data_IF_169226866817
#
_entry.id   IF_169226866817
#
_cell.length_a   1.000
_cell.length_b   1.000
_cell.length_c   1.000
_cell.angle_alpha   90.00
_cell.angle_beta   90.00
_cell.angle_gamma   90.00
#
_symmetry.space_group_name_H-M   'P 1'
#
loop_
_entity.id
_entity.type
_entity.pdbx_description
1 polymer ?
#
# COMPACT_ATOMS: atom_id res chain seq x y z
N UNK A 1 25.71 -11.48 -24.68
CA UNK A 1 24.60 -11.51 -23.71
C UNK A 1 25.35 -11.42 -22.25
N UNK A 2 25.21 -11.06 -21.62
CA UNK A 2 25.66 -10.62 -20.14
C UNK A 2 24.59 -11.31 -19.21
N UNK A 3 24.78 -12.53 -18.84
CA UNK A 3 24.11 -12.88 -17.69
C UNK A 3 24.22 -12.34 -16.38
N UNK A 4 23.59 -11.66 -15.95
CA UNK A 4 23.58 -11.01 -14.33
C UNK A 4 22.76 -12.20 -13.71
N UNK A 5 23.96 -13.21 -12.80
CA UNK A 5 23.54 -13.97 -11.84
C UNK A 5 23.04 -13.11 -10.92
N UNK A 6 22.33 -13.37 -10.29
CA UNK A 6 21.50 -12.58 -9.20
C UNK A 6 22.10 -13.59 -8.06
N UNK A 7 22.68 -12.68 -6.74
CA UNK A 7 23.25 -13.55 -5.93
C UNK A 7 21.55 -14.51 -5.45
N UNK A 8 22.00 -15.59 -5.17
CA UNK A 8 20.64 -16.69 -4.22
C UNK A 8 20.84 -15.78 -3.08
N UNK A 9 19.40 -15.51 -2.66
CA UNK A 9 19.16 -15.53 -0.83
C UNK A 9 18.83 -13.94 -0.45
N UNK A 10 18.20 -12.86 -1.43
CA UNK A 10 17.33 -12.03 -1.04
C UNK A 10 16.09 -12.21 -1.18
N UNK A 11 15.70 -11.80 -0.44
CA UNK A 11 14.03 -11.91 -0.55
C UNK A 11 13.70 -10.63 -1.55
N UNK A 12 13.35 -10.95 -2.68
CA UNK A 12 12.93 -9.77 -3.79
C UNK A 12 11.71 -9.12 -3.40
N UNK A 13 12.30 -8.08 -2.86
CA UNK A 13 11.23 -6.92 -2.82
C UNK A 13 10.00 -6.78 -3.65
N UNK A 14 9.95 -7.69 -4.42
CA UNK A 14 8.51 -7.29 -5.85
C UNK A 14 8.41 -8.25 -6.14
N UNK A 15 8.69 -9.67 -5.20
CA UNK A 15 7.51 -10.90 -5.16
C UNK A 15 8.26 -11.52 -6.13
N UNK A 16 7.51 -12.91 -6.90
CA UNK A 16 7.26 -13.36 -7.92
C UNK A 16 7.50 -12.83 -9.07
N UNK A 17 8.19 -13.73 -10.12
CA UNK A 17 8.24 -12.60 -10.89
C UNK A 17 6.96 -12.29 -12.27
N UNK A 18 6.45 -11.79 -12.78
CA UNK A 18 5.04 -11.32 -13.28
C UNK A 18 5.25 -10.60 -14.44
N UNK A 19 4.61 -9.78 -15.12
CA UNK A 19 4.20 -9.02 -16.25
C UNK A 19 2.85 -8.08 -15.29
N UNK A 20 3.17 -6.62 -15.30
CA UNK A 20 2.49 -5.65 -14.86
C UNK A 20 0.91 -6.37 -15.73
N UNK A 21 0.86 -6.42 -17.42
CA UNK A 21 -0.30 -6.96 -17.69
C UNK A 21 -0.77 -8.14 -17.56
N UNK A 22 0.31 -9.22 -17.04
CA UNK A 22 -0.51 -10.43 -16.18
C UNK A 22 -1.70 -9.56 -14.98
N UNK A 23 -0.88 -9.39 -14.22
CA UNK A 23 -1.47 -8.48 -12.71
C UNK A 23 -2.83 -7.99 -13.48
N UNK A 24 -2.47 -7.05 -14.53
CA UNK A 24 -4.02 -6.09 -14.79
C UNK A 24 -4.83 -7.54 -15.48
N UNK A 25 -4.52 -8.43 -16.31
CA UNK A 25 -5.51 -9.35 -16.87
C UNK A 25 -6.62 -9.70 -15.47
N UNK A 26 -5.19 -10.25 -14.67
CA UNK A 26 -5.56 -11.25 -13.48
C UNK A 26 -7.10 -10.30 -12.88
N UNK A 27 -6.83 -9.14 -12.54
CA UNK A 27 -7.76 -7.90 -11.39
C UNK A 27 -8.73 -8.27 -12.65
N UNK A 28 -8.46 -7.66 -14.09
CA UNK A 28 -9.64 -7.18 -15.03
C UNK A 28 -10.97 -8.18 -15.08
N UNK A 29 -10.22 -10.27 -14.95
CA UNK A 29 -10.75 -11.26 -15.21
C UNK A 29 -11.76 -11.00 -13.70
N UNK A 30 -11.21 -11.08 -12.58
CA UNK A 30 -11.60 -11.12 -11.37
C UNK A 30 -12.57 -10.20 -10.95
N UNK A 31 -12.85 -8.67 -11.60
CA UNK A 31 -13.81 -7.47 -11.65
C UNK A 31 -14.97 -8.47 -12.32
N UNK A 32 -14.59 -8.98 -13.89
CA UNK A 32 -15.72 -9.47 -14.89
C UNK A 32 -16.86 -10.40 -13.93
N UNK A 33 -15.73 -11.81 -13.47
CA UNK A 33 -16.29 -12.84 -12.94
C UNK A 33 -17.15 -12.82 -11.90
N UNK A 34 -16.73 -11.31 -10.74
CA UNK A 34 -17.47 -10.91 -9.65
C UNK A 34 -19.04 -10.42 -9.74
N UNK A 35 -19.24 -10.13 -11.33
CA UNK A 35 -20.20 -9.30 -11.79
C UNK A 35 -20.58 -8.13 -11.19
N UNK A 36 -19.03 -7.45 -10.61
CA UNK A 36 -19.05 -6.02 -9.88
C UNK A 36 -19.42 -5.33 -10.97
N UNK A 37 -20.59 -5.16 -10.79
CA UNK A 37 -21.48 -4.15 -12.12
C UNK A 37 -21.31 -2.78 -11.81
N UNK A 38 -20.72 -1.88 -11.57
CA UNK A 38 -20.36 -0.79 -12.05
C UNK A 38 -18.59 -0.48 -11.62
N UNK A 39 -18.04 -0.56 -12.73
CA UNK A 39 -16.57 -0.23 -12.81
C UNK A 39 -16.18 1.26 -11.93
N UNK A 40 -17.07 2.25 -11.83
CA UNK A 40 -16.99 3.12 -10.90
C UNK A 40 -17.24 3.38 -9.52
N UNK A 41 -17.56 1.82 -9.10
CA UNK A 41 -17.83 1.84 -7.69
C UNK A 41 -16.94 0.44 -7.34
N UNK A 42 -16.42 0.00 -7.91
CA UNK A 42 -15.81 -1.50 -7.60
C UNK A 42 -13.99 -0.86 -7.04
N UNK A 43 -14.27 -1.25 -5.76
CA UNK A 43 -12.86 -1.06 -4.53
C UNK A 43 -12.67 -2.36 -4.72
N UNK A 44 -10.94 -2.18 -4.61
CA UNK A 44 -9.95 -3.73 -4.63
C UNK A 44 -9.39 -2.93 -3.53
N UNK A 45 -8.53 -4.29 -2.48
CA UNK A 45 -7.94 -3.88 -1.74
C UNK A 45 -6.25 -4.89 -2.58
N UNK A 46 -5.66 -4.34 -2.79
CA UNK A 46 -4.68 -5.16 -3.83
C UNK A 46 -3.42 -4.28 -2.76
N UNK A 47 -2.83 -5.75 -2.47
CA UNK A 47 -1.68 -5.45 -1.91
C UNK A 47 -0.68 -6.85 -2.28
N UNK A 48 0.58 -6.46 -1.92
CA UNK A 48 1.93 -7.54 -1.93
C UNK A 48 1.45 -8.17 -0.74
N UNK A 49 1.27 -9.40 -0.99
CA UNK A 49 1.74 -10.19 0.82
C UNK A 49 2.18 -11.46 0.74
N UNK A 50 2.49 -12.15 1.72
CA UNK A 50 2.72 -13.73 2.22
C UNK A 50 1.75 -13.84 3.21
N UNK A 51 2.22 -15.05 3.93
CA UNK A 51 1.32 -15.14 5.67
C UNK A 51 1.66 -14.51 6.78
N UNK A 52 2.84 -13.67 6.66
CA UNK A 52 3.30 -13.24 8.07
C UNK A 52 3.14 -11.49 7.46
N UNK A 53 3.21 -11.01 6.49
CA UNK A 53 3.55 -9.86 6.10
C UNK A 53 2.21 -9.04 5.20
N UNK A 54 2.05 -7.54 4.97
CA UNK A 54 1.86 -7.20 4.20
C UNK A 54 2.39 -5.82 3.79
N UNK A 55 2.77 -5.68 2.51
CA UNK A 55 3.69 -4.48 2.18
C UNK A 55 2.79 -2.95 2.02
N UNK A 56 2.99 -2.33 2.50
CA UNK A 56 2.68 -0.50 2.63
C UNK A 56 3.53 0.25 2.01
N UNK A 57 3.21 1.35 0.87
CA UNK A 57 4.37 2.19 0.64
C UNK A 57 3.97 3.30 0.81
N UNK A 58 5.04 4.10 1.34
CA UNK A 58 5.15 5.67 1.12
C UNK A 58 5.89 6.32 0.65
N UNK A 59 5.65 7.75 0.04
CA UNK A 59 7.04 8.66 -0.19
C UNK A 59 7.10 9.89 0.72
N UNK A 60 8.31 10.28 1.35
CA UNK A 60 8.86 10.84 1.75
C UNK A 60 10.17 11.91 1.29
N UNK A 61 10.39 13.02 1.72
CA UNK A 61 11.69 13.82 1.48
C UNK A 61 12.67 12.84 1.90
N UNK A 62 14.29 13.12 1.75
CA UNK A 62 15.22 12.29 2.18
C UNK A 62 15.35 12.17 3.02
N UNK A 63 15.77 13.50 4.14
CA UNK A 63 15.77 13.07 5.72
C UNK A 63 14.98 12.59 6.97
N UNK A 64 13.30 12.43 6.32
CA UNK A 64 12.55 11.64 6.99
C UNK A 64 12.64 9.92 6.01
N UNK A 65 12.77 9.67 5.31
CA UNK A 65 12.92 8.48 3.88
C UNK A 65 14.15 7.58 4.50
N UNK A 66 15.44 8.08 4.74
CA UNK A 66 16.65 7.37 4.76
C UNK A 66 16.98 7.30 6.26
N UNK A 67 16.74 7.58 7.41
CA UNK A 67 16.11 7.76 8.57
C UNK A 67 15.21 6.54 9.14
N UNK A 68 14.05 6.42 8.57
CA UNK A 68 13.16 4.90 8.43
C UNK A 68 13.68 4.12 7.97
N UNK A 69 14.49 3.75 6.84
CA UNK A 69 14.98 3.07 6.47
C UNK A 69 16.37 2.29 7.01
N UNK A 70 17.13 3.31 7.44
CA UNK A 70 18.06 3.04 8.67
C UNK A 70 18.25 2.41 9.82
N UNK A 71 16.76 2.50 10.70
CA UNK A 71 16.48 2.92 11.65
C UNK A 71 15.24 1.36 11.88
N UNK A 72 14.79 1.26 11.16
CA UNK A 72 13.80 0.59 10.63
C UNK A 72 12.45 0.97 11.25
N UNK A 73 12.49 1.96 11.79
CA UNK A 73 11.40 2.69 12.29
C UNK A 73 11.44 3.84 12.27
N UNK A 74 10.03 5.24 12.18
CA UNK A 74 10.46 6.81 12.39
C UNK A 74 10.68 7.07 13.33
N UNK A 75 11.79 7.85 13.34
CA UNK A 75 12.14 8.83 14.44
C UNK A 75 13.13 10.08 13.97
N UNK A 76 12.99 10.31 12.60
CA UNK A 76 13.61 11.48 12.66
C UNK A 76 12.21 12.72 13.26
N UNK A 77 13.03 13.54 13.79
CA UNK A 77 12.00 15.27 14.41
C UNK A 77 11.17 15.47 13.40
N UNK A 78 11.25 15.48 12.08
CA UNK A 78 10.75 16.12 10.87
C UNK A 78 8.79 14.93 10.49
N UNK A 79 9.37 13.82 11.30
CA UNK A 79 7.99 12.45 11.19
C UNK A 79 7.10 13.40 12.23
N UNK A 80 5.88 13.89 11.92
CA UNK A 80 4.98 13.79 12.60
C UNK A 80 3.91 13.04 13.37
N UNK A 81 4.24 12.26 14.58
CA UNK A 81 2.83 11.72 15.19
C UNK A 81 1.91 12.08 15.99
N UNK A 82 1.43 13.61 15.42
CA UNK A 82 0.42 14.09 15.40
C UNK A 82 -0.69 14.36 14.78
N UNK A 83 0.22 13.88 13.67
CA UNK A 83 -0.87 14.28 12.02
C UNK A 83 -1.26 12.95 11.91
N UNK A 84 -2.48 13.03 10.61
CA UNK A 84 -2.45 11.87 9.72
C UNK A 84 -1.78 11.18 9.53
N UNK A 85 -1.51 9.85 9.57
CA UNK A 85 -0.27 9.73 8.16
C UNK A 85 -1.09 8.09 6.99
N UNK A 86 -0.77 8.65 5.96
CA UNK A 86 -1.66 7.57 5.16
C UNK A 86 -0.43 6.55 4.60
N UNK A 87 -0.78 4.88 4.20
CA UNK A 87 -0.15 4.48 4.11
C UNK A 87 -0.33 3.79 2.82
N UNK A 88 -0.38 2.94 1.76
CA UNK A 88 -0.79 2.44 0.64
C UNK A 88 -0.48 1.59 0.13
N UNK A 89 -1.29 0.20 0.09
CA UNK A 89 -0.42 -1.23 -0.22
C UNK A 89 -0.34 -1.31 -1.17
N UNK A 90 -1.22 -0.44 -2.76
CA UNK A 90 -0.94 0.27 -3.95
C UNK A 90 0.40 0.94 -4.54
N UNK A 91 1.58 0.04 -4.82
CA UNK A 91 2.40 0.59 -5.64
C UNK A 91 2.07 1.48 -6.52
N UNK A 92 1.40 1.48 -7.63
CA UNK A 92 1.33 2.31 -8.71
C UNK A 92 0.56 3.68 -8.39
N UNK A 93 -0.50 3.24 -7.33
CA UNK A 93 -1.01 4.86 -6.55
C UNK A 93 0.03 5.79 -6.42
N UNK A 94 1.53 4.75 -5.17
CA UNK A 94 2.41 5.58 -5.21
C UNK A 94 3.18 6.37 -5.95
N UNK A 95 3.19 5.48 -7.66
CA UNK A 95 4.14 5.99 -8.27
C UNK A 95 3.40 7.17 -8.57
N UNK A 96 1.78 7.03 -9.01
CA UNK A 96 1.77 8.39 -9.97
C UNK A 96 1.50 9.81 -8.80
N UNK A 97 1.55 9.15 -7.51
CA UNK A 97 1.10 10.61 -6.35
C UNK A 97 2.40 10.93 -5.93
N UNK A 98 3.30 10.06 -6.02
CA UNK A 98 4.72 10.78 -6.22
C UNK A 98 5.65 11.18 -7.56
N UNK A 99 5.17 10.66 -8.53
CA UNK A 99 5.62 10.80 -9.61
C UNK A 99 7.13 10.19 -9.90
N UNK A 100 6.54 9.21 -9.45
CA UNK A 100 8.09 7.84 -8.97
C UNK A 100 9.25 8.67 -8.60
N UNK A 101 8.91 9.15 -7.40
CA UNK A 101 9.94 9.73 -6.76
C UNK A 101 10.90 10.84 -7.17
N UNK A 102 10.24 11.71 -8.05
CA UNK A 102 10.48 12.97 -8.23
C UNK A 102 9.61 14.07 -8.22
N UNK A 103 8.70 14.16 -7.46
CA UNK A 103 7.78 15.01 -6.70
C UNK A 103 9.06 15.73 -5.39
N UNK A 104 8.80 17.06 -4.88
CA UNK A 104 9.11 17.79 -4.13
C UNK A 104 8.50 17.15 -2.62
N UNK A 105 9.41 16.98 -1.80
CA UNK A 105 9.25 16.35 -0.37
C UNK A 105 8.49 14.97 -0.80
N UNK A 106 8.96 14.28 -1.66
CA UNK A 106 8.50 12.76 -1.87
C UNK A 106 9.64 11.68 -3.31
N UNK A 107 10.68 12.26 -2.41
CA UNK A 107 11.96 11.96 -3.39
C UNK A 107 12.62 10.27 -2.86
N UNK A 108 12.03 10.04 -1.92
CA UNK A 108 12.49 8.99 -1.24
C UNK A 108 10.92 7.74 -0.88
N UNK A 109 10.92 6.75 -1.95
CA UNK A 109 9.73 5.79 -1.86
C UNK A 109 10.36 4.00 -0.83
N UNK A 110 9.48 4.07 0.26
CA UNK A 110 9.56 3.38 1.46
C UNK A 110 9.02 1.80 1.00
N UNK A 111 9.30 0.75 0.47
CA UNK A 111 8.65 -0.53 0.72
C UNK A 111 8.74 -0.80 2.35
N UNK A 112 7.14 -0.62 3.26
CA UNK A 112 7.02 -1.18 4.35
C UNK A 112 6.52 -2.47 4.48
N UNK A 113 7.27 -3.58 5.18
CA UNK A 113 6.41 -4.69 5.64
C UNK A 113 5.69 -4.42 7.00
N UNK A 114 4.30 -4.57 7.06
CA UNK A 114 3.90 -4.60 8.59
C UNK A 114 3.67 -6.26 8.55
N UNK A 115 3.52 -6.39 9.78
CA UNK A 115 2.85 -7.96 10.16
C UNK A 115 1.08 -7.62 9.74
N UNK A 116 1.27 -8.62 9.11
CA UNK A 116 -0.50 -9.58 8.75
C UNK A 116 -1.25 -8.87 9.76
N UNK A 117 -1.15 -9.29 10.75
CA UNK A 117 -1.98 -9.13 11.35
C UNK A 117 -2.26 -7.97 11.82
N UNK A 118 -1.50 -6.95 12.11
CA UNK A 118 -1.54 -5.55 12.53
C UNK A 118 -2.33 -5.16 11.67
N UNK A 119 -1.52 -5.16 10.20
CA UNK A 119 -2.28 -4.46 9.36
C UNK A 119 -4.10 -5.30 9.20
N UNK A 120 -4.86 -6.57 9.34
CA UNK A 120 -5.94 -6.70 9.49
C UNK A 120 -6.68 -5.75 10.27
N UNK A 121 -6.14 -6.01 11.68
CA UNK A 121 -6.55 -4.67 12.92
C UNK A 121 -6.70 -3.75 12.37
N UNK A 122 -6.02 -3.04 11.86
CA UNK A 122 -6.05 -1.31 10.64
C UNK A 122 -7.62 -1.43 10.10
N UNK A 123 -8.18 -2.77 9.39
CA UNK A 123 -8.68 -2.80 8.36
C UNK A 123 -10.07 -2.76 8.98
N UNK A 124 -10.21 -3.51 10.49
CA UNK A 124 -11.18 -3.74 11.41
C UNK A 124 -12.00 -2.66 12.29
N UNK A 125 -11.06 -2.25 12.05
CA UNK A 125 -10.79 -0.63 12.83
C UNK A 125 -11.52 0.99 12.20
N UNK A 126 -11.19 0.68 10.48
CA UNK A 126 -11.39 1.16 9.79
C UNK A 126 -12.78 2.13 9.77
N UNK A 127 -12.71 3.07 9.62
CA UNK A 127 -14.18 3.81 9.30
C UNK A 127 -13.88 4.67 8.07
N UNK A 128 -14.90 4.54 7.06
CA UNK A 128 -14.61 4.98 5.63
C UNK A 128 -15.15 6.43 5.88
N UNK A 129 -13.95 7.58 4.90
CA UNK A 129 -13.99 8.59 4.62
C UNK A 129 -15.10 9.78 4.33
N UNK A 130 -16.35 8.28 3.75
CA UNK A 130 -17.23 8.63 2.66
C UNK A 130 -18.61 8.45 3.41
N UNK A 131 -19.62 8.91 3.57
CA UNK A 131 -20.39 8.52 4.33
C UNK A 131 -21.31 7.41 3.40
N UNK A 132 -21.74 6.26 4.47
CA UNK A 132 -22.75 4.86 3.76
C UNK A 132 -23.92 5.37 4.61
N UNK A 133 -24.98 5.23 3.93
CA UNK A 133 -26.02 5.29 4.68
C UNK A 133 -26.49 3.23 5.21
N UNK A 134 -25.55 2.53 4.20
CA UNK A 134 -26.25 1.26 5.03
C UNK A 134 -25.37 0.57 5.94
N UNK A 135 -24.19 1.91 6.42
CA UNK A 135 -23.29 1.80 7.92
C UNK A 135 -23.33 2.68 9.26
N UNK A 136 -24.11 3.85 8.83
CA UNK A 136 -24.80 4.91 9.82
C UNK A 136 -25.84 5.03 9.41
N UNK A 137 -26.19 5.33 10.41
CA UNK A 137 -28.00 5.67 10.96
C UNK A 137 -28.07 7.23 10.43
N UNK A 138 -27.05 8.29 10.75
CA UNK A 138 -27.03 10.08 10.17
C UNK A 138 -25.69 9.97 9.63
N UNK A 139 -25.79 11.35 9.43
CA UNK A 139 -24.23 11.96 9.15
C UNK A 139 -23.83 12.28 10.18
N UNK A 140 -24.10 12.74 11.78
CA UNK A 140 -24.01 12.93 12.74
C UNK A 140 -23.14 12.16 13.26
N UNK A 141 -23.68 10.86 13.37
CA UNK A 141 -23.38 9.16 13.96
C UNK A 141 -21.32 9.06 13.24
N UNK A 142 -21.59 9.33 11.77
CA UNK A 142 -20.81 9.24 10.75
C UNK A 142 -18.93 10.14 11.27
N UNK A 143 -19.97 11.12 11.52
CA UNK A 143 -18.81 12.19 12.05
C UNK A 143 -18.00 12.08 13.01
N UNK A 144 -18.79 11.92 13.94
CA UNK A 144 -19.07 11.00 15.35
C UNK A 144 -17.44 9.96 15.92
N UNK A 145 -18.23 8.95 14.83
CA UNK A 145 -17.13 7.75 14.46
C UNK A 145 -16.04 8.30 13.57
N UNK A 146 -15.71 9.08 12.59
CA UNK A 146 -14.52 10.01 11.84
C UNK A 146 -13.47 10.58 12.85
N UNK A 147 -14.23 11.61 13.73
CA UNK A 147 -13.55 11.89 15.14
C UNK A 147 -12.48 11.13 15.64
N UNK A 148 -13.28 10.12 16.39
CA UNK A 148 -12.94 9.45 17.30
C UNK A 148 -12.69 8.21 16.53
N UNK A 149 -12.35 7.70 15.33
CA UNK A 149 -11.74 6.71 15.15
C UNK A 149 -10.05 6.92 14.86
N UNK A 150 -8.92 5.94 14.93
CA UNK A 150 -7.49 6.35 14.82
C UNK A 150 -7.23 5.92 13.53
N UNK A 151 -8.04 4.82 12.79
CA UNK A 151 -7.93 4.62 11.50
C UNK A 151 -8.76 4.96 10.47
N UNK A 152 -8.56 5.81 9.85
CA UNK A 152 -9.70 6.07 8.46
C UNK A 152 -9.18 5.47 7.12
N UNK A 153 -10.54 5.00 6.37
CA UNK A 153 -9.90 4.50 5.09
C UNK A 153 -10.44 5.30 3.55
N UNK A 154 -9.80 5.44 2.65
CA UNK A 154 -10.35 6.42 1.52
C UNK A 154 -10.59 5.08 0.62
N UNK A 155 -11.14 5.31 -0.98
CA UNK A 155 -11.09 4.96 -1.94
C UNK A 155 -11.25 5.38 -3.24
N UNK A 156 -9.56 5.77 -3.53
CA UNK A 156 -8.76 6.64 -4.67
C UNK A 156 -8.97 5.67 -6.18
N UNK A 157 -8.94 6.30 -7.06
CA UNK A 157 -9.11 5.94 -8.44
C UNK A 157 -7.09 4.92 -8.01
N UNK A 158 -7.14 4.07 -8.81
CA UNK A 158 -6.23 2.90 -9.44
C UNK A 158 -5.46 3.67 -10.37
N UNK A 159 -3.94 3.29 -10.79
CA UNK A 159 -3.77 4.52 -11.95
C UNK A 159 -2.97 3.18 -12.99
N UNK A 160 -3.25 3.04 -14.19
CA UNK A 160 -2.16 2.15 -14.96
C UNK A 160 -0.89 2.91 -14.90
N UNK A 161 0.11 1.75 -14.75
CA UNK A 161 1.66 1.83 -14.68
C UNK A 161 2.64 2.94 -15.65
N UNK A 162 2.04 2.59 -17.12
CA UNK A 162 2.61 2.73 -18.13
C UNK A 162 2.33 4.16 -18.51
N UNK A 163 0.93 5.06 -18.53
CA UNK A 163 -0.27 5.73 -18.86
C UNK A 163 -0.13 7.16 -17.91
N UNK A 164 -0.27 6.52 -16.60
CA UNK A 164 -0.69 7.51 -15.23
C UNK A 164 -2.20 7.50 -15.45
N UNK A 165 -3.11 7.14 -16.17
CA UNK A 165 -4.42 6.92 -16.69
C UNK A 165 -4.94 6.50 -15.45
N UNK A 166 -6.14 6.92 -15.12
CA UNK A 166 -7.11 6.43 -13.95
C UNK A 166 -8.10 5.13 -14.62
N UNK A 167 -7.47 4.17 -13.93
CA UNK A 167 -8.36 3.03 -14.04
C UNK A 167 -9.49 2.97 -13.50
N UNK A 168 -10.40 1.85 -14.02
CA UNK A 168 -11.73 2.09 -13.87
C UNK A 168 -12.36 1.31 -12.55
N UNK A 169 -11.20 0.81 -11.44
CA UNK A 169 -11.22 0.76 -9.93
C UNK A 169 -10.71 1.47 -9.34
N UNK A 170 -11.05 1.51 -8.00
CA UNK A 170 -10.38 2.17 -6.65
C UNK A 170 -9.87 1.11 -5.52
N UNK A 171 -8.51 1.85 -5.28
CA UNK A 171 -7.84 0.91 -4.15
C UNK A 171 -7.81 1.56 -3.05
N UNK A 172 -7.59 1.44 -1.89
CA UNK A 172 -7.58 1.66 -0.52
C UNK A 172 -6.36 2.69 -0.02
N UNK A 173 -6.70 3.74 0.74
CA UNK A 173 -5.54 4.53 0.99
C UNK A 173 -6.01 4.46 2.70
N UNK A 174 -5.33 4.10 3.73
CA UNK A 174 -5.59 3.61 5.02
C UNK A 174 -4.84 5.07 5.43
N UNK A 175 -5.04 5.35 6.34
CA UNK A 175 -4.83 6.50 7.26
C UNK A 175 -4.96 6.43 8.81
N UNK A 176 -3.63 6.13 9.38
CA UNK A 176 -3.65 6.38 10.94
C UNK A 176 -2.77 7.31 11.63
N UNK A 177 -3.84 7.72 13.42
CA UNK A 177 -2.92 8.30 13.97
C UNK A 177 -3.40 7.94 14.60
N UNK A 178 -3.00 8.79 15.69
CA UNK A 178 -2.73 8.73 17.79
C UNK A 178 -2.21 6.97 17.95
N UNK A 179 -3.02 6.49 18.49
CA UNK A 179 -2.54 4.83 19.01
C UNK A 179 -2.30 3.68 17.59
N UNK A 180 -3.25 4.48 16.40
CA UNK A 180 -2.46 3.27 15.57
C UNK A 180 -1.50 4.02 14.86
N UNK A 181 -1.04 5.27 14.58
CA UNK A 181 0.03 5.57 14.53
C UNK A 181 1.81 5.15 15.15
N UNK A 182 1.29 4.99 16.46
CA UNK A 182 2.21 4.66 17.67
C UNK A 182 2.38 3.32 17.52
N UNK A 183 1.27 2.27 17.25
CA UNK A 183 1.63 1.07 17.21
C UNK A 183 2.17 0.73 15.65
N UNK A 184 1.87 1.36 14.59
CA UNK A 184 2.42 0.79 13.29
C UNK A 184 4.13 1.06 13.56
N UNK A 185 4.39 2.41 14.62
CA UNK A 185 6.05 2.69 14.27
C UNK A 185 6.52 1.78 15.49
N UNK A 186 5.74 1.24 16.66
CA UNK A 186 6.64 0.08 18.15
C UNK A 186 6.55 -1.09 17.64
N UNK A 187 5.48 -1.12 16.66
CA UNK A 187 5.52 -3.21 16.89
C UNK A 187 4.65 -3.57 15.31
N UNK A 188 4.08 -2.71 14.47
CA UNK A 188 3.35 -2.93 13.08
C UNK A 188 4.58 -3.04 12.38
N UNK A 189 5.63 -2.57 12.66
CA UNK A 189 6.64 -2.53 11.25
C UNK A 189 7.66 -3.88 11.31
N UNK A 190 7.75 -4.65 10.40
CA UNK A 190 8.50 -5.83 10.29
C UNK A 190 10.17 -5.37 9.35
N UNK A 191 9.46 -4.32 8.54
CA UNK A 191 10.96 -4.04 8.15
C UNK A 191 10.74 -2.53 7.21
N UNK A 192 11.90 -1.64 6.91
CA UNK A 192 11.53 -0.74 6.03
C UNK A 192 12.54 -0.62 4.74
N UNK A 193 12.48 -0.98 3.65
CA UNK A 193 13.21 -0.63 2.34
C UNK A 193 13.13 0.41 1.78
N UNK A 194 14.37 0.99 1.63
CA UNK A 194 14.35 1.95 0.63
C UNK A 194 14.41 1.54 -0.82
N UNK A 195 13.47 1.53 -1.84
CA UNK A 195 13.23 1.45 -2.79
C UNK A 195 13.18 2.39 -4.18
N UNK A 196 13.87 3.40 -3.57
CA UNK A 196 13.60 4.89 -4.57
C UNK A 196 14.31 4.55 -5.72
N UNK A 197 16.22 3.60 -6.06
CA UNK A 197 16.92 3.42 -6.85
C UNK A 197 16.43 2.65 -7.81
N UNK A 198 15.55 1.68 -7.22
CA UNK A 198 14.43 0.73 -8.19
C UNK A 198 13.60 0.81 -8.84
N UNK A 199 13.11 2.07 -8.06
CA UNK A 199 12.02 2.80 -8.57
C UNK A 199 12.18 4.09 -9.61
N UNK A 200 13.30 4.40 -10.21
CA UNK A 200 14.19 4.58 -11.14
C UNK A 200 14.46 4.41 -12.49
N UNK A 201 14.88 2.91 -11.75
CA UNK A 201 15.21 1.98 -12.84
C UNK A 201 13.99 1.88 -13.58
N UNK A 202 13.28 1.10 -12.59
CA UNK A 202 11.54 1.10 -13.36
C UNK A 202 11.10 2.34 -14.24
N UNK A 203 11.64 3.27 -13.55
CA UNK A 203 11.10 4.55 -14.22
C UNK A 203 11.50 4.60 -15.79
N UNK A 204 12.54 4.66 -15.60
CA UNK A 204 13.44 4.48 -16.88
C UNK A 204 13.15 3.79 -17.61
N UNK A 205 12.95 2.44 -17.90
CA UNK A 205 12.52 0.78 -18.09
C UNK A 205 11.63 1.36 -19.29
N UNK A 206 9.92 1.92 -18.28
CA UNK A 206 8.98 2.28 -18.43
C UNK A 206 9.01 3.08 -19.20
N UNK A 207 9.78 4.42 -19.48
CA UNK A 207 9.27 5.51 -20.54
C UNK A 207 10.72 5.08 -21.60
N UNK A 208 11.36 4.00 -21.32
CA UNK A 208 12.20 3.74 -22.69
C UNK A 208 11.18 2.57 -23.93
N UNK A 209 9.87 2.31 -23.49
CA UNK A 209 8.73 1.12 -23.43
C UNK A 209 8.00 1.67 -24.72
N UNK A 210 7.27 1.39 -25.77
CA UNK A 210 5.61 1.79 -26.17
C UNK A 210 4.68 2.03 -25.21
N UNK A 211 3.83 2.27 -24.78
CA UNK A 211 2.39 2.21 -24.19
C UNK A 211 2.38 0.89 -24.29
N UNK A 212 2.13 0.34 -25.65
CA UNK A 212 1.35 -1.45 -25.28
C UNK A 212 2.18 -2.31 -24.86
N UNK A 213 3.29 -2.00 -24.73
CA UNK A 213 4.41 -2.44 -24.38
C UNK A 213 4.36 -3.68 -23.20
N UNK A 214 4.72 -5.02 -23.47
CA UNK A 214 4.71 -6.07 -22.44
C UNK A 214 5.85 -6.08 -21.88
N UNK A 215 5.33 -5.47 -20.06
CA UNK A 215 7.00 -5.33 -19.53
C UNK A 215 7.13 -7.06 -19.00
N UNK A 216 8.08 -7.70 -19.43
CA UNK A 216 9.01 -8.70 -19.14
C UNK A 216 8.86 -8.95 -17.97
N UNK A 217 9.33 -10.44 -17.86
CA UNK A 217 9.64 -10.60 -16.08
C UNK A 217 10.28 -9.79 -15.68
N UNK A 218 11.32 -9.60 -16.70
CA UNK A 218 12.44 -8.59 -15.60
C UNK A 218 12.41 -6.99 -15.38
N UNK A 219 11.26 -6.38 -15.67
CA UNK A 219 10.81 -5.02 -15.32
C UNK A 219 9.92 -5.22 -14.37
N UNK A 220 9.83 -5.70 -13.03
CA UNK A 220 8.82 -6.34 -12.11
C UNK A 220 8.53 -4.74 -11.62
N UNK A 221 7.04 -4.74 -11.71
CA UNK A 221 6.62 -4.23 -10.26
C UNK A 221 5.99 -4.58 -9.50
N UNK A 222 5.90 -4.40 -7.91
CA UNK A 222 5.66 -5.63 -6.77
C UNK A 222 4.18 -6.27 -7.35
N UNK A 223 4.33 -7.63 -7.12
CA UNK A 223 3.14 -8.30 -7.47
C UNK A 223 2.22 -8.13 -6.57
N UNK A 224 0.65 -7.25 -6.81
CA UNK A 224 -0.13 -7.13 -6.02
C UNK A 224 -1.34 -8.41 -6.38
N UNK A 225 -1.86 -8.73 -5.19
CA UNK A 225 -3.14 -9.36 -5.62
C UNK A 225 -4.07 -8.74 -4.59
N UNK A 226 -5.41 -9.37 -5.11
CA UNK A 226 -6.33 -9.20 -4.40
C UNK A 226 -6.74 -9.63 -3.01
N UNK A 227 -5.99 -8.83 -1.82
CA UNK A 227 -6.49 -9.33 -0.52
C UNK A 227 -7.38 -9.52 -0.11
N UNK A 228 -7.47 -10.72 0.25
CA UNK A 228 -8.60 -10.78 1.29
C UNK A 228 -8.44 -11.16 2.88
N UNK A 229 -9.17 -10.71 3.74
CA UNK A 229 -9.34 -11.35 5.20
C UNK A 229 -9.32 -12.21 5.21
N UNK A 230 -8.18 -13.26 5.49
CA UNK A 230 -8.70 -14.99 5.88
C UNK A 230 -9.43 -15.17 7.44
N UNK A 231 -10.34 -15.81 7.42
CA UNK A 231 -11.07 -16.21 8.53
C UNK A 231 -10.71 -16.53 9.45
N UNK A 232 -8.90 -16.99 9.37
CA UNK A 232 -7.70 -17.88 10.06
C UNK A 232 -7.06 -16.79 10.89
N UNK A 233 -7.53 -15.91 11.44
CA UNK A 233 -7.40 -15.18 12.41
C UNK A 233 -7.59 -14.39 13.63
N UNK A 234 -9.18 -14.82 14.47
CA UNK A 234 -9.54 -14.35 14.85
C UNK A 234 -9.14 -14.18 16.49
N UNK A 235 -8.20 -15.33 16.17
CA UNK A 235 -7.90 -16.18 17.68
C UNK A 235 -6.80 -16.30 18.41
N UNK A 236 -5.80 -14.93 17.83
CA UNK A 236 -4.28 -14.96 18.35
C UNK A 236 -3.88 -13.26 18.40
N UNK A 237 -4.74 -12.66 18.87
CA UNK A 237 -4.67 -11.10 20.01
C UNK A 237 -3.11 -10.78 20.28
N UNK A 238 -1.92 -10.48 19.39
CA UNK A 238 -0.44 -10.17 19.40
C UNK A 238 -0.20 -9.40 20.96
N UNK A 239 0.14 -9.76 21.40
CA UNK A 239 0.54 -8.99 22.92
C UNK A 239 1.26 -7.79 22.68
N UNK A 240 0.90 -6.60 23.42
CA UNK A 240 1.81 -5.30 23.52
C UNK A 240 1.05 -4.77 22.31
N UNK A 241 0.94 -5.54 21.16
CA UNK A 241 0.56 -4.05 19.88
C UNK A 241 -0.53 -3.96 19.78
N UNK A 242 -1.71 -4.08 20.71
CA UNK A 242 -3.19 -4.15 20.06
C UNK A 242 -3.37 -2.05 20.31
N UNK A 243 -3.97 -1.86 19.32
CA UNK A 243 -4.87 -0.86 19.64
C UNK A 243 -6.11 -1.06 20.42
N UNK A 244 -6.72 -1.91 20.78
CA UNK A 244 -7.62 -2.73 22.39
C UNK A 244 -7.22 -2.24 23.36
N UNK A 245 -6.29 -1.35 23.98
CA UNK A 245 -6.57 -0.48 25.14
C UNK A 245 -7.68 0.55 25.12
N UNK A 246 -8.41 0.39 24.68
CA UNK A 246 -9.76 1.20 25.09
C UNK A 246 -10.99 0.71 25.69
#
# INVERSE_FOLDING_TARGET
MSTVIRPEGHDSVLGPCHSWKDQQKRISDYISHNKLQSALRTRLLLAQHDNETVTVYQAYKPSIGLSAARNGHFRNSEFSFSRMTWIKPSFSWIMNRSGWATKKNQELVLAIRLHRQYFDELLEQSVETRWDAAKFSSIEEWRIALKDSDVLVQWDPEHHVLSGAPLSYRVIQIGIRRKALEGFNSCGIVSILNITERVHELRKELMSVPSDYDLSCENETPLETIYSMEETTRTKRFGKCLLAEL
#
